data_IF_869370154179
#
_entry.id   IF_869370154179
#
_cell.length_a   1.000
_cell.length_b   1.000
_cell.length_c   1.000
_cell.angle_alpha   90.00
_cell.angle_beta   90.00
_cell.angle_gamma   90.00
#
_symmetry.space_group_name_H-M   'P 1'
#
loop_
_entity.id
_entity.type
_entity.pdbx_description
1 polymer ?
#
# COMPACT_ATOMS: atom_id res chain seq x y z
N UNK A 1 -12.85 -6.79 -3.99
CA UNK A 1 -14.33 -5.77 -3.69
C UNK A 1 -14.57 -5.30 -5.49
N UNK A 2 -13.82 -6.08 -5.99
CA UNK A 2 -14.20 -6.11 -7.46
C UNK A 2 -15.71 -6.54 -7.83
N UNK A 3 -16.44 -6.89 -7.29
CA UNK A 3 -18.08 -7.32 -7.57
C UNK A 3 -18.68 -6.16 -7.25
N UNK A 4 -18.19 -5.35 -6.02
CA UNK A 4 -18.90 -3.83 -5.67
C UNK A 4 -18.29 -2.52 -6.46
N UNK A 5 -17.54 -2.70 -7.81
CA UNK A 5 -17.00 -1.62 -8.34
C UNK A 5 -15.63 -1.17 -8.24
N UNK A 6 -14.99 -2.01 -7.04
CA UNK A 6 -13.95 -1.02 -6.17
C UNK A 6 -12.93 -2.23 -6.42
N UNK A 7 -11.72 -1.54 -6.80
CA UNK A 7 -10.56 -2.23 -7.22
C UNK A 7 -9.06 -1.80 -6.36
N UNK A 8 -7.96 -2.36 -6.39
CA UNK A 8 -7.01 -2.15 -5.11
C UNK A 8 -5.90 -1.69 -6.28
N UNK A 9 -5.82 -0.38 -5.66
CA UNK A 9 -4.33 0.40 -6.68
C UNK A 9 -3.21 -0.44 -6.37
N UNK A 10 -2.91 -0.95 -5.15
CA UNK A 10 -1.75 -1.83 -5.63
C UNK A 10 -1.52 -2.83 -6.55
N UNK A 11 -2.58 -3.47 -6.14
CA UNK A 11 -1.94 -5.21 -7.37
C UNK A 11 -2.89 -4.63 -8.41
N UNK A 12 -3.33 -3.29 -9.49
CA UNK A 12 -3.57 -2.59 -10.43
C UNK A 12 -1.68 -2.04 -10.84
N UNK A 13 -1.10 -1.54 -9.68
CA UNK A 13 -0.27 -0.99 -10.30
C UNK A 13 0.97 -2.20 -10.34
N UNK A 14 0.94 -3.17 -9.49
CA UNK A 14 2.38 -3.91 -9.35
C UNK A 14 1.94 -5.07 -10.54
N UNK A 15 0.75 -5.68 -10.26
CA UNK A 15 0.49 -6.74 -11.19
C UNK A 15 0.69 -8.28 -10.32
N UNK A 16 0.95 -7.68 -8.76
CA UNK A 16 0.87 -8.51 -7.91
C UNK A 16 -0.60 -9.53 -7.57
N UNK A 17 -0.29 -10.53 -7.34
CA UNK A 17 -1.80 -11.67 -6.72
C UNK A 17 -1.94 -11.07 -5.34
N UNK A 18 -3.26 -10.79 -4.63
CA UNK A 18 -3.90 -11.15 -3.55
C UNK A 18 -2.95 -11.78 -2.77
N UNK A 19 -3.12 -11.59 -1.63
CA UNK A 19 -2.00 -12.97 -0.40
C UNK A 19 -0.59 -12.87 -1.08
N UNK A 20 -0.11 -12.38 -2.20
CA UNK A 20 1.09 -12.82 -2.47
C UNK A 20 2.21 -10.82 -2.58
N UNK A 21 1.62 -9.89 -1.96
CA UNK A 21 2.17 -8.73 -1.88
C UNK A 21 3.27 -8.99 -1.40
N UNK A 22 4.73 -8.47 -2.03
CA UNK A 22 6.12 -8.52 -1.57
C UNK A 22 6.40 -6.94 -0.56
N UNK A 23 5.65 -6.00 -1.24
CA UNK A 23 6.22 -4.48 -0.26
C UNK A 23 5.14 -4.89 1.03
N UNK A 24 6.20 -4.66 2.14
CA UNK A 24 5.25 -4.18 3.72
C UNK A 24 4.69 -2.67 3.63
N UNK A 25 3.52 -2.84 4.09
CA UNK A 25 3.03 -1.60 4.72
C UNK A 25 2.89 -1.30 6.25
N UNK A 26 3.20 -2.81 7.29
CA UNK A 26 3.93 -2.34 8.56
C UNK A 26 4.76 -3.51 9.04
N UNK A 27 5.95 -3.02 9.86
CA UNK A 27 6.35 -3.48 10.14
C UNK A 27 6.25 -3.87 12.14
N UNK A 28 5.65 -4.65 12.41
CA UNK A 28 4.84 -5.40 13.19
C UNK A 28 6.06 -5.48 14.57
N UNK A 29 5.48 -4.87 15.53
CA UNK A 29 5.96 -5.34 17.09
C UNK A 29 7.28 -4.64 17.28
N UNK A 30 8.44 -4.55 16.77
CA UNK A 30 9.72 -4.60 16.73
C UNK A 30 10.14 -3.18 15.92
N UNK A 31 9.27 -3.25 15.01
CA UNK A 31 9.44 -2.06 13.99
C UNK A 31 11.06 -1.89 13.75
N UNK A 32 11.71 -3.01 13.47
CA UNK A 32 12.59 -3.24 12.74
C UNK A 32 12.70 -3.65 11.33
N UNK A 33 13.50 -3.79 10.34
CA UNK A 33 13.61 -4.38 9.09
C UNK A 33 13.52 -5.61 9.31
N UNK A 34 14.51 -6.14 10.21
CA UNK A 34 14.02 -7.74 10.10
C UNK A 34 13.34 -8.28 11.05
N UNK A 35 12.87 -7.25 11.38
CA UNK A 35 11.44 -8.21 11.86
C UNK A 35 10.17 -8.55 11.27
N UNK A 36 9.11 -9.12 11.98
CA UNK A 36 7.80 -9.47 10.89
C UNK A 36 7.19 -7.95 10.51
N UNK A 37 6.85 -8.85 8.99
CA UNK A 37 6.40 -7.23 8.79
C UNK A 37 5.25 -8.06 7.25
N UNK A 38 4.25 -7.02 7.14
CA UNK A 38 2.97 -7.62 6.30
C UNK A 38 2.62 -6.41 5.43
N UNK A 39 1.43 -6.89 4.44
CA UNK A 39 0.86 -5.92 4.00
C UNK A 39 -0.66 -5.83 4.04
N UNK A 40 -1.03 -5.15 5.08
CA UNK A 40 -2.03 -4.89 5.56
C UNK A 40 -3.21 -3.79 5.33
N UNK A 41 -2.46 -2.61 4.62
CA UNK A 41 -3.35 -1.42 4.48
C UNK A 41 -3.38 -1.51 2.49
N UNK A 42 -4.34 -0.86 2.35
CA UNK A 42 -4.62 -0.60 0.95
C UNK A 42 -5.63 0.43 0.34
N UNK A 43 -5.55 1.12 -0.76
CA UNK A 43 -6.49 2.10 -1.00
C UNK A 43 -7.95 1.24 -2.70
N UNK A 44 -9.00 1.30 -1.87
CA UNK A 44 -9.97 0.30 -2.67
C UNK A 44 -10.85 1.40 -3.92
N UNK A 45 -10.19 2.42 -4.84
CA UNK A 45 -11.16 3.26 -5.29
C UNK A 45 -11.87 2.95 -6.04
N UNK A 46 -13.48 3.51 -6.73
CA UNK A 46 -13.96 3.16 -8.10
C UNK A 46 -13.38 2.65 -9.28
N UNK A 47 -13.29 1.47 -9.68
CA UNK A 47 -12.77 0.96 -10.97
C UNK A 47 -12.64 2.06 -11.69
N UNK A 48 -13.38 2.80 -12.44
CA UNK A 48 -12.78 3.69 -13.55
C UNK A 48 -12.31 5.00 -12.81
N UNK A 49 -11.96 4.74 -11.60
CA UNK A 49 -10.55 6.22 -11.43
C UNK A 49 -9.32 5.13 -11.30
N UNK A 50 -8.84 4.29 -11.92
CA UNK A 50 -7.37 3.58 -12.33
C UNK A 50 -7.11 4.24 -13.56
N UNK A 51 -7.59 4.54 -14.72
CA UNK A 51 -7.10 4.90 -15.53
C UNK A 51 -6.92 6.67 -15.20
N UNK A 52 -7.28 6.91 -14.16
CA UNK A 52 -6.48 8.43 -13.50
C UNK A 52 -5.63 8.59 -12.72
N UNK A 53 -5.05 7.00 -11.92
CA UNK A 53 -3.89 7.23 -11.34
C UNK A 53 -2.93 7.45 -12.24
N UNK A 54 -1.75 8.99 -11.57
CA UNK A 54 -0.77 8.96 -12.25
C UNK A 54 0.65 8.35 -11.13
N UNK A 55 0.09 7.85 -10.06
CA UNK A 55 1.39 7.59 -9.17
C UNK A 55 0.77 7.18 -8.03
N UNK A 56 1.25 5.90 -8.03
CA UNK A 56 1.37 5.30 -6.53
C UNK A 56 2.56 4.74 -5.56
N UNK A 57 2.56 5.19 -4.89
CA UNK A 57 3.53 4.74 -4.01
C UNK A 57 3.29 4.74 -1.98
N UNK A 58 4.68 3.34 -1.69
CA UNK A 58 4.22 3.03 -0.48
C UNK A 58 5.39 3.69 0.27
N UNK A 59 5.50 4.70 1.44
CA UNK A 59 6.32 5.32 2.10
C UNK A 59 7.34 4.36 2.65
N UNK A 60 8.76 5.08 3.03
CA UNK A 60 9.77 4.27 3.71
C UNK A 60 10.00 3.64 4.99
N UNK A 61 10.30 2.72 5.08
CA UNK A 61 10.71 2.48 6.70
C UNK A 61 11.61 3.25 7.44
N UNK A 62 12.63 4.56 6.65
CA UNK A 62 13.34 5.65 7.77
C UNK A 62 12.34 6.68 7.76
N UNK A 63 11.66 6.79 7.04
CA UNK A 63 10.88 8.13 7.45
C UNK A 63 9.55 7.96 8.35
N UNK A 64 8.94 6.67 8.54
CA UNK A 64 7.83 6.08 9.41
C UNK A 64 8.26 5.65 10.15
N UNK A 65 8.85 4.20 10.32
CA UNK A 65 8.90 3.29 11.00
C UNK A 65 10.51 3.95 11.75
N UNK A 66 11.57 4.15 11.14
CA UNK A 66 12.78 4.37 11.82
C UNK A 66 12.79 5.46 12.87
N UNK A 67 12.10 6.41 11.99
CA UNK A 67 12.09 7.80 12.96
C UNK A 67 10.89 7.93 14.07
N UNK A 68 10.12 6.39 14.25
CA UNK A 68 9.45 6.31 15.33
C UNK A 68 7.75 6.85 15.00
N UNK A 69 7.32 7.81 14.11
CA UNK A 69 6.11 8.21 13.51
C UNK A 69 5.21 7.30 13.48
N UNK A 70 5.56 5.81 13.01
CA UNK A 70 4.41 4.93 12.93
C UNK A 70 5.00 3.30 12.79
N UNK A 71 4.28 2.37 13.30
CA UNK A 71 4.70 1.24 12.63
C UNK A 71 4.08 0.48 11.29
N UNK A 72 3.04 1.73 10.40
CA UNK A 72 3.07 1.41 9.30
C UNK A 72 3.54 2.66 8.46
N UNK A 73 3.62 2.17 7.11
CA UNK A 73 3.63 2.89 5.79
C UNK A 73 2.67 3.32 5.38
N UNK A 74 2.92 5.10 5.10
CA UNK A 74 1.22 5.72 4.25
C UNK A 74 1.44 5.06 2.68
N UNK A 75 -0.10 4.59 2.36
CA UNK A 75 -0.12 4.36 0.58
C UNK A 75 -0.69 5.59 0.33
N UNK A 76 -0.11 6.21 -0.74
CA UNK A 76 -0.12 7.59 -1.15
C UNK A 76 -0.33 7.00 -2.57
N UNK A 77 -1.38 7.80 -3.22
CA UNK A 77 -1.83 7.59 -4.67
C UNK A 77 -2.44 8.99 -5.19
N UNK A 78 -1.99 9.93 -6.60
CA UNK A 78 -2.21 10.76 -7.11
C UNK A 78 -3.22 10.40 -8.32
N UNK A 79 -4.17 10.76 -8.38
CA UNK A 79 -5.67 11.20 -9.10
C UNK A 79 -5.88 11.86 -9.34
N UNK A 80 -5.68 12.44 -10.80
CA UNK A 80 -6.83 12.96 -11.80
C UNK A 80 -7.87 13.07 -11.51
N UNK A 81 -8.61 14.13 -10.70
CA UNK A 81 -9.79 14.54 -10.62
C UNK A 81 -10.59 15.49 -11.99
#
# INVERSE_FOLDING_TARGET
LEDRGLASVYHETTGEQQGQELTPTIYWRDRSEAGPTYHLDYIFPPTYWLKDVREFNVGSFDNWCGSGLSDHLPLVVDVRV
#
